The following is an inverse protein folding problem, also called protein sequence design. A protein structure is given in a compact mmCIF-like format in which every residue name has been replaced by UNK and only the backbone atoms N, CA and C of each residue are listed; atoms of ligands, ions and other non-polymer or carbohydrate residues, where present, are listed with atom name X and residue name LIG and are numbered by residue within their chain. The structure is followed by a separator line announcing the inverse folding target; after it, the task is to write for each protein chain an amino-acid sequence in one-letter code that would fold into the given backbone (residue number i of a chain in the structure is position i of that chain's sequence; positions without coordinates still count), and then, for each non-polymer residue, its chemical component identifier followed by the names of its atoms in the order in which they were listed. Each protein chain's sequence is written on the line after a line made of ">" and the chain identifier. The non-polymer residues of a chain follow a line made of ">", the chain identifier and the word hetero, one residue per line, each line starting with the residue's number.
data_IF_271362684856
#
_entry.id   IF_271362684856
#
_cell.length_a   1.000
_cell.length_b   1.000
_cell.length_c   1.000
_cell.angle_alpha   90.00
_cell.angle_beta   90.00
_cell.angle_gamma   90.00
#
_symmetry.space_group_name_H-M   'P 1'
#
loop_
_entity.id
_entity.type
_entity.pdbx_description
1 polymer ?
#
# COMPACT_ATOMS: atom_id res chain seq x y z
N UNK A 1 -25.86 7.85 23.34
CA UNK A 1 -24.97 9.42 23.79
C UNK A 1 -23.47 9.24 24.45
N UNK A 2 -23.05 8.59 23.47
CA UNK A 2 -21.14 8.34 23.98
C UNK A 2 -20.32 8.55 22.66
N UNK A 3 -20.95 10.34 22.15
CA UNK A 3 -20.14 10.82 21.12
C UNK A 3 -18.68 11.21 21.78
N UNK A 4 -18.88 11.93 22.85
CA UNK A 4 -17.54 12.53 22.95
C UNK A 4 -16.19 11.61 23.23
N UNK A 5 -16.53 10.33 23.74
CA UNK A 5 -15.24 9.33 24.03
C UNK A 5 -14.86 8.95 22.59
N UNK A 6 -15.86 8.29 21.94
CA UNK A 6 -15.51 8.24 20.26
C UNK A 6 -14.56 9.41 19.51
N UNK A 7 -14.88 10.65 19.72
CA UNK A 7 -13.96 11.37 18.81
C UNK A 7 -12.62 11.54 19.71
N UNK A 8 -12.25 11.53 21.00
CA UNK A 8 -11.52 11.44 21.75
C UNK A 8 -10.47 10.48 20.82
N UNK A 9 -11.31 9.17 21.06
CA UNK A 9 -10.27 7.95 20.25
C UNK A 9 -9.86 7.86 19.36
N UNK A 10 -10.57 9.29 18.03
CA UNK A 10 -10.37 9.12 16.54
C UNK A 10 -8.77 10.03 16.17
N UNK A 11 -8.81 11.52 17.38
CA UNK A 11 -7.73 12.25 17.08
C UNK A 11 -6.45 11.30 17.59
N UNK A 12 -6.26 10.09 18.16
CA UNK A 12 -5.38 9.53 18.26
C UNK A 12 -5.03 8.03 18.07
N UNK A 13 -5.80 7.28 16.99
CA UNK A 13 -5.90 5.59 16.26
C UNK A 13 -5.36 6.17 14.94
N UNK A 14 -6.14 7.13 14.46
CA UNK A 14 -5.85 7.11 12.91
C UNK A 14 -6.32 9.14 12.52
N UNK A 15 -5.85 9.80 12.01
CA UNK A 15 -6.13 11.06 11.49
C UNK A 15 -5.84 11.79 9.83
N UNK A 16 -7.02 12.76 9.69
CA UNK A 16 -7.20 12.83 8.10
C UNK A 16 -5.37 13.98 8.09
N UNK A 17 -5.31 13.39 7.11
CA UNK A 17 -3.60 14.05 6.28
C UNK A 17 -2.59 13.62 6.76
N UNK A 18 -2.55 12.48 7.91
CA UNK A 18 -1.54 11.47 8.52
C UNK A 18 -1.33 10.46 7.18
N UNK A 19 0.41 10.56 6.74
CA UNK A 19 0.61 10.18 5.96
C UNK A 19 2.15 8.45 6.62
N UNK A 20 2.26 7.90 5.30
CA UNK A 20 3.50 6.93 5.83
C UNK A 20 4.39 6.56 4.64
N UNK A 21 5.11 6.30 4.59
CA UNK A 21 6.43 6.20 3.16
C UNK A 21 7.03 5.14 3.84
N UNK A 22 7.43 4.66 2.32
CA UNK A 22 8.52 3.55 2.64
C UNK A 22 9.33 4.14 1.19
N UNK A 23 10.53 3.56 1.23
CA UNK A 23 11.62 3.84 0.10
C UNK A 23 12.27 2.29 0.22
N UNK A 24 12.22 1.53 -1.23
CA UNK A 24 12.31 0.08 -1.73
C UNK A 24 12.52 0.17 -3.06
N UNK A 25 13.69 -1.04 -3.63
CA UNK A 25 13.74 -1.77 -4.89
C UNK A 25 13.11 -2.91 -5.13
N UNK A 26 12.70 -3.10 -5.83
CA UNK A 26 12.71 -4.64 -6.59
C UNK A 26 14.26 -5.34 -7.13
N UNK A 27 14.96 -6.24 -6.36
CA UNK A 27 15.89 -7.14 -7.60
C UNK A 27 15.14 -8.12 -8.36
N UNK A 28 15.93 -8.57 -9.81
CA UNK A 28 14.96 -9.20 -10.65
C UNK A 28 14.69 -10.39 -9.84
N UNK A 29 15.20 -10.86 -8.82
CA UNK A 29 15.01 -12.18 -7.98
C UNK A 29 13.69 -11.63 -7.49
N UNK A 30 13.84 -10.89 -6.08
CA UNK A 30 12.31 -10.95 -5.63
C UNK A 30 11.25 -10.73 -6.87
N UNK A 31 11.10 -9.99 -8.06
CA UNK A 31 10.17 -10.29 -9.09
C UNK A 31 9.90 -11.23 -9.56
N UNK A 32 10.87 -12.19 -10.22
CA UNK A 32 10.89 -13.72 -10.25
C UNK A 32 10.32 -14.55 -9.30
N UNK A 33 10.32 -14.54 -7.84
CA UNK A 33 9.89 -14.97 -6.76
C UNK A 33 8.37 -14.75 -6.63
N UNK A 34 8.56 -13.40 -6.54
CA UNK A 34 6.68 -12.70 -6.91
C UNK A 34 5.88 -13.42 -7.64
N UNK A 35 6.24 -13.56 -9.08
CA UNK A 35 5.72 -14.01 -9.86
C UNK A 35 5.25 -15.64 -9.91
N UNK A 36 6.56 -16.60 -9.57
CA UNK A 36 6.06 -17.88 -8.99
C UNK A 36 5.13 -17.96 -8.06
N UNK A 37 5.13 -17.09 -6.96
CA UNK A 37 3.86 -17.40 -6.03
C UNK A 37 2.91 -16.69 -6.21
N UNK A 38 2.28 -16.27 -7.11
CA UNK A 38 1.44 -15.76 -8.09
C UNK A 38 0.81 -16.62 -8.80
N UNK A 39 1.79 -17.79 -9.43
CA UNK A 39 1.76 -18.12 -10.68
C UNK A 39 1.67 -17.39 -11.83
N UNK A 40 2.10 -16.00 -11.92
CA UNK A 40 2.35 -15.27 -13.06
C UNK A 40 3.55 -15.85 -14.16
N UNK A 41 3.51 -16.05 -14.82
CA UNK A 41 4.32 -17.01 -15.75
C UNK A 41 4.77 -16.19 -17.17
N UNK A 42 4.57 -15.13 -17.05
CA UNK A 42 4.73 -13.67 -17.53
C UNK A 42 6.54 -13.73 -18.00
N UNK A 43 7.30 -13.77 -19.14
CA UNK A 43 8.42 -13.84 -19.27
C UNK A 43 9.06 -12.54 -18.82
N UNK A 44 8.61 -11.39 -19.13
CA UNK A 44 8.58 -10.31 -18.56
C UNK A 44 9.30 -10.16 -17.12
N UNK A 45 9.09 -11.37 -16.69
CA UNK A 45 9.02 -11.14 -14.54
C UNK A 45 10.06 -11.80 -14.34
N UNK A 46 10.74 -12.63 -15.60
CA UNK A 46 11.70 -13.33 -14.91
C UNK A 46 12.74 -14.12 -16.19
N UNK A 47 12.40 -14.27 -17.73
CA UNK A 47 13.29 -13.89 -18.65
C UNK A 47 14.04 -12.67 -19.08
N UNK A 48 15.27 -12.87 -18.83
CA UNK A 48 16.00 -11.18 -18.95
C UNK A 48 16.28 -11.31 -20.32
N UNK A 49 16.36 -12.58 -21.43
CA UNK A 49 16.74 -12.04 -23.02
C UNK A 49 15.22 -11.83 -23.58
N UNK A 50 14.12 -12.07 -22.59
CA UNK A 50 12.61 -12.06 -23.44
C UNK A 50 12.45 -10.45 -22.93
N UNK A 51 12.61 -10.13 -21.92
CA UNK A 51 12.77 -8.27 -21.60
C UNK A 51 13.37 -7.71 -22.31
N UNK A 52 14.94 -8.04 -22.70
CA UNK A 52 15.53 -7.33 -23.19
C UNK A 52 14.93 -7.15 -24.80
N UNK A 53 14.08 -8.03 -25.66
CA UNK A 53 13.83 -8.04 -26.75
C UNK A 53 12.16 -7.41 -26.72
N UNK A 54 11.57 -6.96 -25.59
CA UNK A 54 10.61 -6.27 -25.42
C UNK A 54 10.60 -4.89 -25.50
N UNK A 55 9.16 -4.29 -25.52
CA UNK A 55 9.08 -2.87 -25.62
C UNK A 55 10.37 -2.01 -24.70
N UNK A 56 9.75 -2.64 -23.46
CA UNK A 56 10.63 -1.83 -21.87
C UNK A 56 12.32 -2.18 -21.81
N UNK A 57 12.71 -3.37 -22.47
CA UNK A 57 14.40 -3.31 -22.18
C UNK A 57 15.15 -4.17 -21.17
N UNK A 58 14.11 -4.42 -20.34
CA UNK A 58 14.71 -4.45 -18.38
C UNK A 58 13.20 -5.48 -18.12
N UNK A 59 13.84 -6.61 -17.34
CA UNK A 59 12.87 -7.17 -16.01
C UNK A 59 11.85 -6.11 -15.40
N UNK A 60 10.29 -6.30 -15.50
CA UNK A 60 9.46 -5.48 -14.68
C UNK A 60 8.84 -6.04 -13.57
N UNK A 61 8.34 -5.20 -12.70
CA UNK A 61 7.94 -6.09 -11.63
C UNK A 61 6.21 -6.47 -11.84
N UNK A 62 5.61 -7.00 -11.90
CA UNK A 62 3.91 -7.36 -11.89
C UNK A 62 3.20 -6.27 -11.00
N UNK A 63 2.05 -5.19 -11.53
CA UNK A 63 1.37 -4.47 -10.87
C UNK A 63 0.97 -4.58 -9.57
N UNK A 64 0.68 -6.20 -9.43
CA UNK A 64 0.40 -7.04 -8.37
C UNK A 64 1.61 -6.43 -6.85
N UNK A 65 2.85 -6.92 -7.25
CA UNK A 65 4.04 -6.87 -6.65
C UNK A 65 4.10 -5.79 -6.24
N UNK A 66 3.88 -4.90 -6.43
CA UNK A 66 4.15 -3.50 -6.30
C UNK A 66 2.44 -2.82 -5.57
N UNK A 67 1.71 -3.25 -5.74
CA UNK A 67 0.28 -2.80 -4.91
C UNK A 67 0.14 -3.59 -3.69
N UNK A 68 1.18 -5.08 -3.85
CA UNK A 68 0.87 -6.02 -2.57
C UNK A 68 2.11 -5.22 -1.76
N UNK A 69 3.17 -4.40 -2.09
CA UNK A 69 3.99 -3.54 -1.16
C UNK A 69 3.36 -2.38 -0.85
N UNK A 70 2.70 -1.78 -0.88
CA UNK A 70 1.51 -0.64 -1.03
C UNK A 70 0.67 -1.09 -0.23
N UNK A 71 -0.33 -1.90 -0.12
CA UNK A 71 -0.85 -2.69 1.29
C UNK A 71 -0.01 -3.12 2.33
N UNK A 72 0.82 -3.56 2.16
CA UNK A 72 2.04 -4.25 3.18
C UNK A 72 2.09 -2.44 4.35
N UNK A 73 2.48 -1.77 3.39
CA UNK A 73 3.04 -0.40 3.80
C UNK A 73 1.42 0.14 5.00
N UNK A 74 0.59 0.27 4.25
CA UNK A 74 -0.69 0.51 4.96
C UNK A 74 -0.89 -0.33 6.13
N UNK A 75 -0.77 -1.69 5.92
CA UNK A 75 -1.38 -2.48 7.07
C UNK A 75 -0.59 -2.50 7.96
N UNK A 76 0.86 -1.97 7.86
CA UNK A 76 1.81 -2.21 8.74
C UNK A 76 1.39 -1.11 9.69
N UNK A 77 2.10 0.15 9.19
CA UNK A 77 1.54 1.39 9.71
C UNK A 77 0.27 1.37 10.44
N UNK A 78 -0.84 1.75 10.12
CA UNK A 78 -2.46 1.67 11.05
C UNK A 78 -2.70 0.48 11.70
N UNK A 79 -1.66 -0.40 11.59
CA UNK A 79 -1.89 -1.45 12.89
C UNK A 79 -0.81 -1.18 14.04
N UNK A 80 0.01 -0.02 13.83
CA UNK A 80 1.54 -0.15 14.93
C UNK A 80 0.70 0.12 16.14
N UNK A 81 1.63 -0.07 16.65
CA UNK A 81 1.78 -0.21 18.78
C UNK A 81 2.35 0.88 19.11
N UNK A 82 3.67 1.30 18.15
CA UNK A 82 4.81 1.99 18.85
C UNK A 82 4.45 3.36 19.34
N UNK A 83 3.43 3.78 19.38
CA UNK A 83 3.13 5.26 19.72
C UNK A 83 2.37 5.17 21.51
N UNK A 84 2.22 3.75 21.47
CA UNK A 84 1.35 3.31 22.76
C UNK A 84 -0.02 3.05 22.87
N UNK A 85 -0.32 2.92 21.40
CA UNK A 85 -1.60 3.02 20.77
C UNK A 85 -2.21 1.88 20.38
N UNK A 86 -2.85 0.96 21.05
CA UNK A 86 -3.40 -0.54 20.40
C UNK A 86 -4.30 -0.15 19.19
N UNK A 87 -3.98 -0.87 18.26
CA UNK A 87 -5.00 -0.65 17.16
C UNK A 87 -5.61 -2.21 16.54
N UNK A 88 -6.66 -2.44 16.17
CA UNK A 88 -7.37 -3.49 15.15
C UNK A 88 -7.17 -3.05 13.99
N UNK A 89 -6.56 -3.30 12.95
CA UNK A 89 -6.72 -2.85 11.60
C UNK A 89 -7.41 -3.78 10.65
N UNK A 90 -8.13 -3.87 9.76
CA UNK A 90 -8.94 -4.52 8.65
C UNK A 90 -8.83 -3.38 7.21
N UNK A 91 -8.13 -3.97 6.33
CA UNK A 91 -8.25 -3.70 4.72
C UNK A 91 -9.72 -3.91 4.42
N UNK A 92 -10.50 -3.15 4.25
CA UNK A 92 -11.89 -3.70 3.57
C UNK A 92 -12.00 -3.76 1.83
N UNK A 93 -11.16 -2.63 1.27
CA UNK A 93 -11.33 -2.78 -0.39
C UNK A 93 -9.98 -1.81 -0.40
N UNK A 94 -9.40 -1.73 -2.14
CA UNK A 94 -8.35 -1.13 -2.82
C UNK A 94 -8.62 -1.15 -4.08
N UNK A 95 -8.14 0.30 -4.86
CA UNK A 95 -8.05 0.45 -6.45
C UNK A 95 -6.79 0.60 -6.56
N UNK A 96 -6.79 0.15 -7.59
CA UNK A 96 -5.21 0.79 -8.34
C UNK A 96 -5.35 0.86 -9.66
N UNK A 97 -4.58 1.68 -9.97
CA UNK A 97 -4.32 2.17 -11.73
C UNK A 97 -3.27 1.77 -11.81
N UNK A 98 -2.45 1.44 -13.03
CA UNK A 98 -0.82 1.33 -13.49
C UNK A 98 -0.96 2.36 -14.19
N UNK A 99 0.20 3.05 -14.19
CA UNK A 99 0.34 3.95 -14.88
C UNK A 99 1.90 4.09 -15.78
N UNK A 100 2.76 3.31 -15.43
CA UNK A 100 3.71 2.82 -15.69
C UNK A 100 4.83 1.64 -15.54
N UNK A 101 5.88 1.08 -15.58
CA UNK A 101 6.23 -0.21 -15.60
C UNK A 101 7.08 0.48 -14.43
N UNK A 102 7.33 -0.68 -13.77
CA UNK A 102 8.65 -0.24 -12.27
C UNK A 102 9.22 -1.61 -12.93
N UNK A 103 10.78 -1.08 -12.71
CA UNK A 103 12.07 -1.92 -13.34
C UNK A 103 12.69 -2.53 -12.55
N UNK A 104 13.55 -3.24 -12.20
CA UNK A 104 14.51 -4.11 -11.38
C UNK A 104 15.28 -3.10 -11.46
N UNK A 105 15.70 -3.06 -9.99
CA UNK A 105 17.21 -1.77 -9.61
C UNK A 105 16.16 -0.74 -9.18
N UNK A 106 15.25 0.01 -9.99
CA UNK A 106 14.74 1.05 -9.24
C UNK A 106 14.33 1.48 -8.14
N UNK A 107 15.11 2.60 -7.62
CA UNK A 107 14.38 3.67 -6.29
C UNK A 107 13.02 3.88 -6.68
N UNK A 108 12.30 2.92 -5.35
CA UNK A 108 10.41 3.24 -5.89
C UNK A 108 10.05 3.93 -4.35
N UNK A 109 9.31 4.71 -4.49
CA UNK A 109 8.94 5.46 -2.81
C UNK A 109 7.46 4.92 -3.00
N UNK A 110 7.00 4.28 -2.04
CA UNK A 110 5.41 4.51 -1.65
C UNK A 110 5.06 5.24 -0.45
N UNK A 111 4.12 5.85 -0.81
CA UNK A 111 3.13 6.67 0.15
C UNK A 111 1.80 6.83 0.03
N UNK A 112 1.34 6.71 1.63
CA UNK A 112 -0.27 6.83 1.85
C UNK A 112 -0.85 8.04 2.30
N UNK A 113 -1.40 8.68 2.34
CA UNK A 113 -2.37 9.59 2.86
C UNK A 113 -3.55 9.78 3.10
N UNK A 114 -3.79 9.68 4.44
CA UNK A 114 -5.62 9.55 4.96
C UNK A 114 -6.01 10.67 4.37
N UNK A 115 -7.09 10.64 3.41
CA UNK A 115 -8.07 11.78 2.86
C UNK A 115 -9.38 12.12 3.49
N UNK A 116 -10.17 11.16 4.34
CA UNK A 116 -11.13 11.42 5.47
C UNK A 116 -11.05 9.64 6.30
N UNK A 117 -11.75 10.46 7.61
CA UNK A 117 -12.10 9.34 8.60
C UNK A 117 -13.25 10.02 9.18
N UNK A 118 -14.28 8.65 9.13
CA UNK A 118 -15.70 8.70 9.57
C UNK A 118 -15.82 7.54 10.49
N UNK A 119 -16.44 7.75 11.90
CA UNK A 119 -17.11 6.94 12.42
C UNK A 119 -18.43 6.16 11.56
N UNK A 120 -17.89 4.78 11.88
CA UNK A 120 -19.35 3.61 11.25
C UNK A 120 -19.57 2.99 12.26
N UNK A 121 -21.06 3.07 12.72
CA UNK A 121 -21.89 2.71 13.92
C UNK A 121 -22.12 0.83 13.92
N UNK A 122 -22.57 0.59 12.39
CA UNK A 122 -22.58 -1.15 11.91
C UNK A 122 -21.49 -1.66 11.93
N UNK A 123 -20.08 -1.29 12.18
CA UNK A 123 -18.62 -1.70 12.16
C UNK A 123 -17.69 -1.65 13.28
N UNK A 124 -18.22 -0.36 13.99
CA UNK A 124 -18.22 -0.65 15.58
C UNK A 124 -16.38 0.31 15.36
N UNK A 125 -16.21 1.19 14.57
CA UNK A 125 -15.09 1.67 13.96
C UNK A 125 -14.88 2.67 13.26
N UNK A 126 -13.46 3.19 13.06
CA UNK A 126 -13.44 4.12 11.90
C UNK A 126 -13.03 3.73 10.44
N UNK A 127 -13.50 4.11 10.02
CA UNK A 127 -13.73 4.07 8.34
C UNK A 127 -12.38 4.73 8.13
N UNK A 128 -11.41 5.02 7.53
CA UNK A 128 -10.36 5.87 6.94
C UNK A 128 -9.98 5.58 5.62
N UNK A 129 -10.30 6.37 4.62
CA UNK A 129 -9.90 6.57 3.17
C UNK A 129 -8.40 7.10 2.62
N UNK A 130 -7.80 6.20 2.26
CA UNK A 130 -6.43 6.69 2.10
C UNK A 130 -6.41 6.99 0.39
N UNK A 131 -5.32 7.62 0.14
CA UNK A 131 -4.53 8.01 -1.43
C UNK A 131 -3.05 7.16 -1.43
N UNK A 132 -3.16 6.54 -2.14
CA UNK A 132 -1.80 6.02 -2.36
C UNK A 132 -0.97 6.26 -3.51
N UNK A 133 0.36 5.73 -3.73
CA UNK A 133 1.32 6.36 -5.03
C UNK A 133 2.30 5.31 -4.73
N UNK A 134 2.94 4.53 -5.76
CA UNK A 134 4.25 4.79 -5.92
C UNK A 134 5.09 5.16 -7.23
N UNK A 135 6.11 5.61 -6.65
CA UNK A 135 6.52 6.76 -7.69
C UNK A 135 8.37 5.98 -7.66
N UNK A 136 8.56 6.18 -8.97
CA UNK A 136 9.62 6.09 -9.42
C UNK A 136 10.65 7.26 -9.35
N UNK A 137 11.67 7.33 -8.56
CA UNK A 137 12.77 8.84 -8.23
C UNK A 137 12.60 9.82 -9.46
N UNK A 138 11.81 11.31 -8.99
CA UNK A 138 11.54 11.99 -9.99
C UNK A 138 10.66 12.06 -10.97
N UNK A 139 10.31 11.13 -11.21
CA UNK A 139 9.64 10.57 -12.35
C UNK A 139 7.32 10.72 -11.93
N UNK A 140 7.13 10.32 -13.14
CA UNK A 140 5.09 10.65 -12.34
C UNK A 140 4.94 9.38 -11.83
N UNK A 141 4.38 9.20 -11.28
CA UNK A 141 3.79 7.91 -10.11
C UNK A 141 3.78 6.57 -11.15
N UNK A 142 4.18 5.35 -10.49
CA UNK A 142 3.83 4.35 -11.35
C UNK A 142 2.39 3.79 -11.46
N UNK A 143 2.04 3.55 -9.84
CA UNK A 143 0.84 3.01 -9.53
C UNK A 143 0.48 4.16 -8.68
N UNK A 144 -1.06 4.49 -8.52
CA UNK A 144 -1.67 5.64 -8.09
C UNK A 144 -3.04 4.20 -7.40
N UNK A 145 -3.02 4.40 -5.99
CA UNK A 145 -4.42 3.74 -5.80
C UNK A 145 -5.49 4.32 -4.56
N UNK A 146 -6.11 3.81 -4.12
CA UNK A 146 -6.91 4.06 -2.97
C UNK A 146 -7.90 2.92 -2.09
N UNK A 147 -7.86 3.06 -1.04
CA UNK A 147 -8.31 2.00 -0.38
C UNK A 147 -8.75 2.70 0.95
N UNK A 148 -9.96 1.86 1.76
CA UNK A 148 -10.91 1.92 2.53
C UNK A 148 -10.04 0.74 3.67
N UNK A 149 -9.91 1.37 5.10
CA UNK A 149 -9.24 0.62 6.30
C UNK A 149 -10.23 1.01 7.15
N UNK A 150 -10.19 0.01 8.15
CA UNK A 150 -11.52 -0.27 9.31
C UNK A 150 -10.64 -0.02 10.53
N UNK A 151 -10.60 0.58 11.35
CA UNK A 151 -9.80 1.13 12.42
C UNK A 151 -10.44 0.94 13.66
N UNK A 152 -10.39 0.18 14.60
CA UNK A 152 -10.55 -0.18 16.20
C UNK A 152 -9.63 0.71 17.28
N UNK A 153 -9.99 0.39 18.25
CA UNK A 153 -9.12 0.37 19.20
C UNK A 153 -8.85 -1.00 19.67
N UNK A 154 -7.70 -1.74 19.76
CA UNK A 154 -7.04 -3.00 20.31
C UNK A 154 -7.63 -3.26 21.11
N UNK A 155 -7.92 -4.59 21.21
CA UNK A 155 -8.67 -5.33 22.79
C UNK A 155 -7.07 -5.76 23.86
N UNK A 156 -6.92 -5.42 24.87
CA UNK A 156 -6.00 -5.58 25.59
C UNK A 156 -6.35 -7.04 25.50
#
# INVERSE_FOLDING_TARGET
>A
MDTPLAEAQMTTLIRVDETCERVMRFTREDIATFARLTGDSNPLHHDVQAAQRARHGEIIASGQQTTAQMIGLAASYFSRSDDGQSRELLCLNFNFAFKAPVFAEQELQLRWRVSSVEWNEKLGGWLAHVDGRATVRHAHPCVVGRGTLLVKAGQD
#
